data_IF_754034065665
#
_entry.id   IF_754034065665
#
_cell.length_a   1.000
_cell.length_b   1.000
_cell.length_c   1.000
_cell.angle_alpha   90.00
_cell.angle_beta   90.00
_cell.angle_gamma   90.00
#
_symmetry.space_group_name_H-M   'P 1'
#
loop_
_entity.id
_entity.type
_entity.pdbx_description
1 polymer ?
#
# COMPACT_ATOMS: atom_id res chain seq x y z
N UNK A 1 40.93 -12.19 26.69
CA UNK A 1 39.73 -10.78 26.47
C UNK A 1 39.01 -10.94 25.88
N UNK A 2 38.02 -10.37 26.48
CA UNK A 2 36.61 -11.28 26.30
C UNK A 2 36.07 -10.68 25.00
N UNK A 3 35.70 -11.76 24.46
CA UNK A 3 34.74 -11.68 22.92
C UNK A 3 33.61 -10.49 23.60
N UNK A 4 32.69 -9.83 22.62
CA UNK A 4 31.98 -9.00 22.88
C UNK A 4 30.86 -9.88 21.17
N UNK A 5 30.25 -10.40 22.37
CA UNK A 5 29.01 -11.39 21.32
C UNK A 5 27.47 -10.55 20.72
N UNK A 6 28.11 -9.16 20.82
CA UNK A 6 26.49 -8.46 20.20
C UNK A 6 26.93 -8.21 18.57
N UNK A 7 28.22 -8.63 17.99
CA UNK A 7 28.55 -7.87 16.04
C UNK A 7 28.26 -6.69 16.20
N UNK A 8 28.43 -6.30 17.25
CA UNK A 8 28.91 -4.33 17.26
C UNK A 8 30.25 -3.91 16.94
N UNK A 9 30.65 -3.28 16.12
CA UNK A 9 31.88 -2.49 15.27
C UNK A 9 31.92 -0.70 16.11
N UNK A 10 33.22 -1.32 16.90
CA UNK A 10 33.42 0.21 17.64
C UNK A 10 34.17 1.25 17.25
N UNK A 11 34.92 1.06 16.10
CA UNK A 11 35.52 2.31 15.65
C UNK A 11 35.80 2.10 13.68
N UNK A 12 35.94 3.03 13.23
CA UNK A 12 35.72 3.25 11.75
C UNK A 12 36.90 2.50 11.08
N UNK A 13 37.69 1.74 11.87
CA UNK A 13 38.81 1.12 11.44
C UNK A 13 38.15 -0.74 11.21
N UNK A 14 36.98 -0.83 12.16
CA UNK A 14 36.54 -2.14 12.28
C UNK A 14 35.42 -2.18 11.55
N UNK A 15 34.56 -0.57 10.85
CA UNK A 15 33.80 -0.86 9.83
C UNK A 15 34.48 -0.89 8.57
N UNK A 16 35.41 -0.76 8.33
CA UNK A 16 36.68 -0.42 6.89
C UNK A 16 36.72 -1.53 6.78
N UNK A 17 37.12 -2.28 8.00
CA UNK A 17 37.69 -3.61 7.76
C UNK A 17 36.54 -4.67 7.36
N UNK A 18 35.02 -4.91 8.11
CA UNK A 18 34.41 -5.48 7.65
C UNK A 18 33.66 -5.19 6.66
N UNK A 19 33.62 -3.86 6.15
CA UNK A 19 33.12 -3.69 4.48
C UNK A 19 34.52 -3.57 4.14
N UNK A 20 35.76 -4.40 3.83
CA UNK A 20 36.98 -4.64 3.25
C UNK A 20 36.93 -3.05 1.91
N UNK A 21 36.86 -2.41 2.64
CA UNK A 21 36.78 -0.54 2.24
C UNK A 21 37.50 0.22 2.98
N UNK A 22 38.46 1.03 2.28
CA UNK A 22 39.21 2.10 3.12
C UNK A 22 38.21 2.91 4.07
N UNK A 23 38.74 3.82 5.30
CA UNK A 23 37.99 4.42 6.22
C UNK A 23 37.33 5.59 5.23
N UNK A 24 38.17 6.45 4.66
CA UNK A 24 37.80 7.38 3.78
C UNK A 24 36.23 6.91 2.69
N UNK A 25 36.56 6.00 2.50
CA UNK A 25 35.20 5.54 1.75
C UNK A 25 33.82 5.20 2.52
N UNK A 26 34.38 4.60 3.81
CA UNK A 26 33.12 4.21 4.48
C UNK A 26 32.68 5.61 5.47
N UNK A 27 33.41 6.43 5.47
CA UNK A 27 33.01 7.53 5.89
C UNK A 27 32.46 8.41 4.99
N UNK A 28 32.49 8.50 4.04
CA UNK A 28 31.81 9.10 2.45
C UNK A 28 30.26 8.71 2.33
N UNK A 29 30.55 6.91 2.87
CA UNK A 29 28.91 6.19 2.59
C UNK A 29 28.11 6.58 3.90
N UNK A 30 28.68 7.10 4.59
CA UNK A 30 27.78 7.60 6.15
C UNK A 30 27.13 8.73 5.72
N UNK A 31 27.70 9.78 5.16
CA UNK A 31 27.17 11.38 4.70
C UNK A 31 26.90 11.30 3.24
N UNK A 32 26.79 10.19 2.91
CA UNK A 32 25.91 10.25 1.01
C UNK A 32 25.21 9.26 0.98
N UNK A 33 25.45 8.04 1.44
CA UNK A 33 24.82 6.93 1.07
C UNK A 33 24.36 6.42 2.43
N UNK A 34 24.22 7.03 3.66
CA UNK A 34 23.90 6.58 4.41
C UNK A 34 23.82 5.41 5.47
N UNK A 35 24.79 5.52 5.81
CA UNK A 35 25.76 3.84 6.03
C UNK A 35 25.22 4.02 7.62
N UNK A 36 25.00 2.85 8.08
CA UNK A 36 24.13 2.93 9.45
C UNK A 36 25.47 2.90 10.46
N UNK A 37 25.40 4.12 10.65
CA UNK A 37 26.80 4.28 11.99
C UNK A 37 26.28 5.51 13.15
N UNK A 38 26.47 4.91 14.26
CA UNK A 38 25.92 5.43 15.71
C UNK A 38 27.21 6.25 16.35
N UNK A 39 26.87 7.56 16.63
CA UNK A 39 27.79 8.33 17.41
C UNK A 39 26.91 8.17 19.04
N UNK A 40 27.68 7.52 19.95
CA UNK A 40 27.67 7.89 21.37
C UNK A 40 27.65 9.23 21.89
N UNK A 41 27.13 9.92 22.97
CA UNK A 41 27.06 11.01 23.66
C UNK A 41 27.47 10.92 24.38
N UNK A 42 28.29 11.55 24.88
CA UNK A 42 29.03 11.81 26.16
C UNK A 42 30.74 11.38 26.85
N UNK A 43 31.77 11.26 25.45
CA UNK A 43 32.69 11.46 25.40
C UNK A 43 33.68 12.71 25.17
N UNK A 44 34.98 13.00 25.55
CA UNK A 44 35.51 13.91 24.56
C UNK A 44 36.46 13.35 23.78
N UNK A 45 35.72 12.17 22.92
CA UNK A 45 35.89 12.49 21.48
C UNK A 45 34.78 11.81 20.71
N UNK A 46 34.62 11.80 19.89
CA UNK A 46 33.43 11.23 19.23
C UNK A 46 33.30 9.62 18.93
N UNK A 47 33.07 8.38 19.88
CA UNK A 47 32.94 7.80 19.62
C UNK A 47 31.85 6.77 18.39
N UNK A 48 32.07 6.22 17.77
CA UNK A 48 31.54 5.90 16.59
C UNK A 48 31.15 3.98 16.49
N UNK A 49 29.87 3.69 16.77
CA UNK A 49 29.62 2.07 16.44
C UNK A 49 28.84 1.53 15.38
N UNK A 50 28.85 0.87 15.10
CA UNK A 50 27.78 0.54 14.03
C UNK A 50 27.89 -1.60 14.27
N UNK A 51 26.20 -1.95 14.45
CA UNK A 51 26.12 -2.96 14.09
C UNK A 51 26.77 -3.87 12.89
N UNK A 52 26.89 -5.49 12.83
CA UNK A 52 27.06 -6.02 11.50
C UNK A 52 25.46 -6.16 10.94
N UNK A 53 24.50 -6.69 11.35
CA UNK A 53 23.46 -6.98 10.82
C UNK A 53 22.52 -5.13 10.00
N UNK A 54 23.27 -4.40 10.88
CA UNK A 54 22.57 -2.91 9.82
C UNK A 54 23.33 -2.82 9.06
N UNK A 55 24.57 -3.00 8.71
CA UNK A 55 25.26 -2.82 7.69
C UNK A 55 25.11 -3.82 6.49
N UNK A 56 24.73 -5.53 6.91
CA UNK A 56 24.49 -6.13 5.89
C UNK A 56 23.46 -6.27 5.41
N UNK A 57 22.44 -5.63 6.01
CA UNK A 57 20.71 -5.02 5.41
C UNK A 57 20.97 -3.87 4.76
N UNK A 58 22.00 -2.87 4.98
CA UNK A 58 22.57 -1.70 3.84
C UNK A 58 23.13 -2.42 2.94
N UNK A 59 23.89 -3.18 2.78
CA UNK A 59 24.56 -4.03 1.52
C UNK A 59 23.49 -4.71 1.37
N UNK A 60 22.71 -5.29 1.46
CA UNK A 60 21.75 -6.30 1.00
C UNK A 60 20.57 -5.13 -0.47
N UNK A 61 20.27 -4.22 0.41
CA UNK A 61 19.21 -3.30 -0.51
C UNK A 61 20.52 -2.47 -1.08
N UNK A 62 21.44 -2.46 -1.09
CA UNK A 62 23.09 -1.51 -1.90
C UNK A 62 23.20 -2.50 -3.15
N UNK A 63 23.17 -3.53 -2.77
CA UNK A 63 23.35 -4.41 -3.84
C UNK A 63 22.76 -4.85 -5.33
N UNK A 64 21.42 -4.56 -4.86
CA UNK A 64 20.12 -4.81 -5.79
C UNK A 64 20.42 -3.08 -6.90
N UNK A 65 20.95 -2.08 -6.15
CA UNK A 65 21.19 -0.99 -6.87
C UNK A 65 22.47 -0.95 -7.83
N UNK A 66 23.18 -2.30 -7.79
CA UNK A 66 24.91 -1.66 -8.52
C UNK A 66 24.77 -3.17 -9.76
N UNK A 67 24.03 -3.38 -9.81
CA UNK A 67 24.35 -4.42 -10.95
C UNK A 67 23.32 -3.94 -12.35
N UNK A 68 23.08 -2.41 -12.35
CA UNK A 68 22.19 -1.69 -13.43
C UNK A 68 23.23 -0.92 -13.90
N UNK A 69 24.71 -0.80 -13.48
CA UNK A 69 25.67 0.69 -13.97
C UNK A 69 26.83 0.72 -14.66
N UNK A 70 27.08 -0.79 -14.96
CA UNK A 70 28.36 -0.85 -15.43
C UNK A 70 27.91 -1.82 -16.77
N UNK A 71 27.67 -0.88 -18.11
CA UNK A 71 27.92 -1.09 -19.46
C UNK A 71 27.68 -0.19 -20.05
N UNK A 72 28.66 1.11 -20.35
CA UNK A 72 29.38 1.83 -22.08
C UNK A 72 30.32 2.80 -21.60
N UNK A 73 31.32 2.85 -22.90
CA UNK A 73 32.65 3.13 -22.90
C UNK A 73 32.57 4.83 -23.02
N UNK A 74 33.40 4.96 -22.38
CA UNK A 74 34.55 5.89 -22.28
C UNK A 74 35.20 6.45 -23.93
N UNK A 75 34.96 7.06 -24.64
CA UNK A 75 36.46 7.08 -25.88
C UNK A 75 35.92 7.87 -27.17
N UNK A 76 35.51 9.41 -27.23
CA UNK A 76 35.34 9.77 -28.15
C UNK A 76 35.34 11.59 -27.89
N UNK A 77 36.28 12.05 -26.51
CA UNK A 77 37.28 13.10 -26.83
C UNK A 77 38.49 13.55 -27.01
N UNK A 78 38.89 12.61 -28.11
CA UNK A 78 39.96 13.33 -29.02
C UNK A 78 39.77 13.28 -30.58
N UNK A 79 39.34 14.43 -31.10
CA UNK A 79 39.45 15.44 -32.34
C UNK A 79 38.41 16.04 -32.57
N UNK A 80 38.70 17.34 -32.06
CA UNK A 80 38.24 18.64 -32.56
C UNK A 80 39.35 19.93 -32.02
N UNK A 81 40.22 19.75 -32.69
CA UNK A 81 41.81 20.98 -32.11
C UNK A 81 41.92 20.90 -33.45
N UNK A 82 41.74 22.53 -34.34
CA UNK A 82 42.16 23.17 -35.57
C UNK A 82 41.19 23.45 -36.46
N UNK A 83 40.53 24.59 -36.24
CA UNK A 83 40.22 25.47 -37.64
C UNK A 83 40.23 26.78 -37.15
N UNK A 84 41.50 27.52 -37.35
CA UNK A 84 40.88 29.04 -37.12
C UNK A 84 40.16 30.19 -38.18
N UNK A 85 39.66 30.26 -38.19
CA UNK A 85 38.92 31.57 -39.59
C UNK A 85 38.32 32.50 -38.86
N UNK A 86 38.81 33.76 -38.78
CA UNK A 86 38.49 34.74 -38.47
C UNK A 86 37.11 35.55 -39.15
N UNK A 87 36.09 35.43 -38.36
CA UNK A 87 34.46 35.66 -39.02
C UNK A 87 34.15 37.38 -38.85
N UNK A 88 33.35 38.38 -39.21
CA UNK A 88 33.31 39.64 -39.25
C UNK A 88 32.02 39.80 -38.45
N UNK A 89 31.96 40.54 -37.30
CA UNK A 89 31.03 41.53 -36.28
C UNK A 89 29.58 41.17 -36.54
N UNK A 90 29.26 41.69 -38.03
CA UNK A 90 28.13 41.52 -38.28
C UNK A 90 27.26 40.30 -38.23
N UNK A 91 27.64 39.04 -38.36
CA UNK A 91 27.29 37.88 -38.10
C UNK A 91 26.68 37.43 -36.70
N UNK A 92 27.69 37.90 -35.64
CA UNK A 92 27.46 37.58 -34.71
C UNK A 92 25.90 38.20 -34.05
N UNK A 93 25.44 38.83 -34.46
CA UNK A 93 24.36 39.80 -34.53
C UNK A 93 22.97 39.14 -34.74
N UNK A 94 22.96 38.44 -35.99
CA UNK A 94 21.60 37.52 -36.66
C UNK A 94 22.35 36.23 -35.66
N UNK A 95 23.53 35.99 -35.75
CA UNK A 95 23.23 34.24 -34.92
C UNK A 95 23.01 34.42 -33.76
N UNK A 96 23.25 35.58 -32.99
CA UNK A 96 22.82 36.13 -31.82
C UNK A 96 20.62 35.92 -31.46
N UNK A 97 20.40 36.89 -32.21
CA UNK A 97 19.00 36.92 -32.26
C UNK A 97 18.62 35.36 -32.46
N UNK A 98 19.00 34.31 -33.70
CA UNK A 98 18.84 33.03 -33.94
C UNK A 98 19.27 32.16 -32.95
N UNK A 99 20.32 32.44 -31.98
CA UNK A 99 20.28 31.68 -31.02
C UNK A 99 19.61 31.90 -29.81
N UNK A 100 18.99 33.01 -29.38
CA UNK A 100 18.33 33.52 -28.37
C UNK A 100 16.42 33.18 -29.01
N UNK A 101 15.89 33.01 -30.40
CA UNK A 101 15.19 32.19 -30.80
C UNK A 101 15.45 30.65 -31.04
N UNK A 102 16.04 30.09 -30.96
CA UNK A 102 16.13 29.16 -30.94
C UNK A 102 16.14 28.42 -29.55
N UNK A 103 16.93 29.54 -28.32
CA UNK A 103 17.31 28.91 -26.93
C UNK A 103 15.84 29.30 -26.25
N UNK A 104 15.00 30.33 -26.87
CA UNK A 104 13.88 30.49 -26.07
C UNK A 104 12.25 29.65 -26.44
N UNK A 105 12.89 29.18 -28.18
CA UNK A 105 12.10 27.66 -28.70
C UNK A 105 12.78 27.00 -27.92
N UNK A 106 13.87 26.26 -27.38
CA UNK A 106 14.57 25.07 -27.38
C UNK A 106 13.74 25.13 -25.84
N UNK A 107 13.86 26.33 -24.97
CA UNK A 107 13.23 26.79 -23.66
C UNK A 107 12.01 25.91 -23.68
N UNK A 108 11.03 26.73 -24.38
CA UNK A 108 9.60 26.48 -24.64
C UNK A 108 9.76 25.17 -25.16
N UNK A 109 10.30 24.23 -25.86
CA UNK A 109 10.07 22.67 -26.11
C UNK A 109 10.46 21.53 -24.73
N UNK A 110 11.44 22.55 -24.26
CA UNK A 110 11.65 21.53 -23.32
C UNK A 110 11.29 22.11 -22.03
N UNK A 111 10.84 22.80 -21.75
CA UNK A 111 9.60 23.34 -20.36
C UNK A 111 8.16 22.59 -21.35
N UNK A 112 7.47 22.35 -22.56
CA UNK A 112 6.08 21.81 -22.51
C UNK A 112 6.66 20.01 -22.97
N UNK A 113 8.33 19.61 -22.93
CA UNK A 113 8.19 18.26 -22.82
C UNK A 113 9.38 17.48 -21.41
N UNK A 114 9.18 18.46 -20.18
CA UNK A 114 9.51 17.63 -19.32
C UNK A 114 8.41 17.02 -18.52
N UNK A 115 8.35 15.88 -19.29
CA UNK A 115 8.00 14.13 -18.74
C UNK A 115 7.89 14.49 -17.14
N UNK A 116 6.76 14.58 -16.79
CA UNK A 116 6.36 14.54 -15.31
C UNK A 116 7.53 13.87 -14.53
N UNK A 117 8.28 13.76 -13.49
CA UNK A 117 9.20 13.14 -13.04
C UNK A 117 8.44 12.44 -12.71
N UNK A 118 8.80 11.08 -12.67
CA UNK A 118 8.48 9.79 -11.80
C UNK A 118 9.12 10.01 -10.82
N UNK A 119 8.20 9.00 -9.92
CA UNK A 119 8.15 9.44 -8.57
C UNK A 119 8.50 8.14 -8.08
N UNK A 120 9.56 7.78 -7.08
CA UNK A 120 9.96 6.59 -6.36
C UNK A 120 9.64 6.31 -5.00
N UNK A 121 9.71 7.57 -4.50
CA UNK A 121 8.65 7.25 -2.81
C UNK A 121 8.16 8.39 -2.53
N UNK A 122 7.79 8.38 -1.55
CA UNK A 122 7.23 9.77 -0.82
C UNK A 122 7.46 9.43 0.88
N UNK A 123 8.03 10.35 1.33
CA UNK A 123 8.39 10.49 2.85
C UNK A 123 7.59 11.60 3.51
N UNK A 124 7.77 10.94 5.32
CA UNK A 124 7.34 12.43 5.55
C UNK A 124 8.53 12.48 6.71
N UNK A 125 8.97 13.54 6.46
CA UNK A 125 10.12 14.16 7.40
C UNK A 125 9.46 15.96 8.42
N UNK A 126 9.44 15.31 9.67
CA UNK A 126 8.35 16.32 10.18
C UNK A 126 7.22 16.63 9.68
N UNK A 127 7.07 17.95 9.28
CA UNK A 127 5.59 18.20 8.82
C UNK A 127 5.96 18.50 6.99
N UNK A 128 6.79 17.98 6.79
CA UNK A 128 6.98 17.98 5.36
C UNK A 128 6.63 16.79 4.61
N UNK A 129 5.53 16.34 3.46
CA UNK A 129 5.98 15.75 2.28
C UNK A 129 7.04 15.95 1.65
N UNK A 130 8.01 14.88 1.43
CA UNK A 130 9.27 14.81 0.47
C UNK A 130 8.70 13.73 -0.81
N UNK A 131 8.91 14.21 -2.28
CA UNK A 131 8.84 13.08 -2.87
C UNK A 131 9.98 12.87 -3.31
N UNK A 132 10.62 11.74 -3.66
CA UNK A 132 12.11 11.32 -4.13
C UNK A 132 11.37 10.67 -5.80
N UNK A 133 12.78 10.96 -6.78
CA UNK A 133 12.70 10.59 -8.00
C UNK A 133 13.56 9.18 -7.97
N UNK A 134 13.20 8.77 -8.95
CA UNK A 134 14.05 7.41 -9.33
C UNK A 134 15.42 7.23 -9.13
N UNK A 135 16.08 8.53 -9.11
CA UNK A 135 17.77 8.83 -9.08
C UNK A 135 17.96 8.93 -7.41
N UNK A 136 17.08 8.94 -6.59
CA UNK A 136 17.37 9.01 -5.06
C UNK A 136 17.37 10.78 -5.22
N UNK A 137 17.29 11.29 -5.50
CA UNK A 137 16.95 12.85 -5.64
C UNK A 137 15.69 13.26 -4.94
N UNK A 138 15.90 14.15 -4.22
CA UNK A 138 14.31 15.09 -3.79
C UNK A 138 13.36 15.53 -5.12
N UNK A 139 13.16 15.29 -5.30
CA UNK A 139 12.04 16.01 -7.00
C UNK A 139 10.98 17.01 -6.19
N UNK A 140 10.71 16.97 -5.09
CA UNK A 140 9.97 18.53 -4.56
C UNK A 140 9.08 17.82 -2.94
N UNK A 141 9.30 19.22 -2.43
CA UNK A 141 8.41 19.25 -0.64
C UNK A 141 7.38 19.87 -0.82
N UNK A 142 6.65 19.26 0.26
CA UNK A 142 5.35 20.31 0.76
C UNK A 142 5.37 20.64 2.45
N UNK A 143 5.24 21.75 2.58
CA UNK A 143 5.17 21.72 3.85
C UNK A 143 3.65 22.11 4.11
N UNK A 144 3.35 21.42 5.23
CA UNK A 144 2.02 21.52 5.82
C UNK A 144 2.30 22.56 6.93
N UNK A 145 0.67 23.49 7.11
CA UNK A 145 0.64 24.39 8.21
C UNK A 145 1.10 24.14 9.90
N UNK A 146 0.33 22.62 9.65
CA UNK A 146 -0.03 22.62 11.53
C UNK A 146 0.78 21.02 11.14
N UNK A 147 0.87 20.79 12.87
CA UNK A 147 1.64 18.95 12.85
C UNK A 147 0.16 18.06 12.08
N UNK A 148 1.08 17.66 11.53
CA UNK A 148 0.04 16.74 10.37
C UNK A 148 1.06 15.23 10.49
N UNK A 149 -0.18 14.04 10.64
CA UNK A 149 0.19 12.70 10.03
C UNK A 149 0.25 12.61 8.91
N UNK A 150 0.85 11.97 8.08
CA UNK A 150 0.23 11.24 6.77
C UNK A 150 0.08 9.55 7.20
N UNK A 151 -1.01 9.02 7.40
CA UNK A 151 -1.44 7.96 7.26
C UNK A 151 -1.51 7.15 6.01
N UNK A 152 -1.45 7.33 4.74
CA UNK A 152 -1.33 6.07 3.75
C UNK A 152 -0.68 7.63 2.44
N UNK A 153 -0.17 7.29 1.35
CA UNK A 153 0.14 8.07 0.34
C UNK A 153 0.49 6.65 -0.62
N UNK A 154 -0.47 7.13 -2.20
CA UNK A 154 -0.71 6.33 -3.16
C UNK A 154 0.07 7.36 -4.73
N UNK A 155 0.71 6.23 -5.59
CA UNK A 155 1.05 6.99 -6.84
C UNK A 155 -0.07 6.70 -7.33
N UNK A 156 -0.66 7.87 -8.10
CA UNK A 156 -1.99 7.97 -9.27
C UNK A 156 -0.92 7.57 -10.82
N UNK A 157 -1.42 6.60 -11.29
CA UNK A 157 -0.66 6.46 -13.11
C UNK A 157 -1.25 7.27 -13.70
N UNK A 158 -1.07 8.23 -15.05
CA UNK A 158 -1.30 8.91 -15.90
C UNK A 158 -1.57 7.86 -17.27
N UNK A 159 -0.79 6.79 -17.60
CA UNK A 159 -0.88 5.88 -18.36
C UNK A 159 -1.28 4.01 -18.66
N UNK A 160 -0.97 3.68 -19.21
CA UNK A 160 -1.38 2.06 -20.00
C UNK A 160 0.26 1.25 -19.20
N UNK A 161 1.42 1.81 -19.65
CA UNK A 161 2.41 1.13 -19.42
C UNK A 161 2.75 0.02 -20.55
N UNK A 162 3.41 0.63 -21.61
CA UNK A 162 4.50 0.28 -22.63
C UNK A 162 5.46 1.30 -23.23
N UNK A 163 5.56 3.00 -22.83
CA UNK A 163 5.88 3.97 -22.83
C UNK A 163 5.45 5.03 -22.00
N UNK A 164 4.62 4.85 -20.84
CA UNK A 164 3.86 5.15 -19.60
C UNK A 164 4.76 5.98 -18.41
N UNK A 165 5.65 7.08 -18.28
CA UNK A 165 6.76 7.48 -17.96
C UNK A 165 6.09 9.02 -17.65
N UNK A 166 4.99 8.64 -16.81
CA UNK A 166 4.69 10.06 -15.71
C UNK A 166 3.22 9.23 -14.83
N UNK A 167 3.53 10.04 -13.24
CA UNK A 167 2.64 9.69 -12.71
C UNK A 167 1.40 11.06 -13.42
N UNK A 168 0.04 11.16 -12.83
CA UNK A 168 -0.84 11.93 -12.90
C UNK A 168 -0.77 12.56 -11.55
N UNK A 169 -0.57 12.32 -10.73
CA UNK A 169 -0.46 12.63 -9.18
C UNK A 169 0.01 11.73 -8.19
N UNK A 170 -0.21 12.57 -6.63
CA UNK A 170 0.25 11.78 -5.54
C UNK A 170 -1.16 12.20 -4.57
N UNK A 171 -1.55 11.23 -4.69
CA UNK A 171 -2.90 11.29 -3.27
C UNK A 171 -1.90 10.75 -2.20
N UNK A 172 -2.33 11.69 -1.01
CA UNK A 172 -2.22 11.41 0.38
C UNK A 172 -3.33 11.89 1.05
N UNK A 173 -3.47 10.84 2.41
CA UNK A 173 -4.25 10.79 3.43
C UNK A 173 -3.47 11.81 4.62
N UNK A 174 -4.13 12.79 5.19
CA UNK A 174 -3.88 13.55 6.05
C UNK A 174 -4.32 13.44 7.39
N UNK A 175 -3.96 13.43 8.57
CA UNK A 175 -4.63 13.44 9.53
C UNK A 175 -4.45 14.76 10.57
N UNK A 176 -5.20 15.75 10.63
CA UNK A 176 -4.61 16.81 11.12
C UNK A 176 -5.45 16.77 12.74
N UNK A 177 -5.32 15.89 13.23
CA UNK A 177 -5.73 15.93 14.60
C UNK A 177 -7.01 15.64 15.11
N UNK A 178 -7.78 15.75 16.18
CA UNK A 178 -9.06 15.31 16.23
C UNK A 178 -10.32 16.13 15.91
N UNK A 179 -9.93 17.58 15.54
CA UNK A 179 -10.81 18.57 15.35
C UNK A 179 -11.04 18.29 13.88
N UNK A 180 -10.01 18.72 12.95
CA UNK A 180 -10.14 18.46 11.59
C UNK A 180 -10.33 17.62 10.87
N UNK A 181 -9.75 16.42 11.47
CA UNK A 181 -9.84 14.83 11.11
C UNK A 181 -8.99 14.53 9.52
N UNK A 182 -8.94 13.41 9.31
CA UNK A 182 -8.61 13.32 8.01
C UNK A 182 -8.97 13.82 6.74
N UNK A 183 -8.16 13.90 5.78
CA UNK A 183 -8.26 14.81 4.51
C UNK A 183 -7.91 13.63 3.70
N UNK A 184 -7.92 13.52 2.13
CA UNK A 184 -7.91 13.49 1.17
C UNK A 184 -7.00 14.45 0.17
N UNK A 185 -5.82 14.22 -0.16
CA UNK A 185 -5.31 15.67 -0.57
C UNK A 185 -4.31 15.21 -1.83
N UNK A 186 -4.88 15.48 -3.14
CA UNK A 186 -4.34 14.78 -4.51
C UNK A 186 -2.88 16.05 -4.89
N UNK A 187 -2.09 15.92 -5.13
CA UNK A 187 -0.96 16.33 -5.98
C UNK A 187 -0.49 16.46 -7.24
N UNK A 188 -0.08 17.22 -8.34
CA UNK A 188 0.37 16.89 -9.19
C UNK A 188 1.50 16.28 -8.89
N UNK A 189 2.43 15.90 -9.89
CA UNK A 189 3.35 15.35 -10.01
C UNK A 189 4.29 16.09 -9.71
N UNK A 190 4.04 17.87 -9.70
CA UNK A 190 5.53 18.39 -9.51
C UNK A 190 5.23 18.32 -7.93
N UNK A 191 4.31 18.14 -6.47
CA UNK A 191 4.45 18.70 -5.47
C UNK A 191 2.98 19.95 -5.58
N UNK A 192 2.53 20.49 -6.19
CA UNK A 192 1.24 21.40 -6.10
C UNK A 192 -0.14 21.00 -6.00
N UNK A 193 -0.90 21.17 -4.90
CA UNK A 193 -1.99 20.97 -4.29
C UNK A 193 -3.23 21.08 -5.15
N UNK A 194 -3.99 20.02 -5.80
CA UNK A 194 -4.93 20.32 -6.83
C UNK A 194 -6.10 20.45 -6.37
N UNK A 195 -6.32 19.34 -5.66
CA UNK A 195 -7.59 19.21 -4.70
C UNK A 195 -7.58 18.44 -3.35
N UNK A 196 -8.85 18.96 -2.54
CA UNK A 196 -8.88 18.42 -1.22
C UNK A 196 -9.96 17.61 -1.05
N UNK A 197 -10.15 16.23 -0.72
CA UNK A 197 -11.66 15.72 -0.41
C UNK A 197 -11.91 15.42 1.22
N UNK A 198 -13.20 15.10 1.54
CA UNK A 198 -13.38 14.99 2.89
C UNK A 198 -15.15 14.08 2.29
N UNK A 199 -15.37 12.96 2.90
CA UNK A 199 -16.68 12.54 2.99
C UNK A 199 -17.67 13.60 3.64
N UNK A 200 -18.41 13.96 3.40
CA UNK A 200 -20.03 14.79 3.89
C UNK A 200 -21.15 14.08 4.15
N UNK A 201 -21.53 13.28 3.39
CA UNK A 201 -22.54 12.49 3.30
C UNK A 201 -22.50 11.08 4.99
N UNK A 202 -24.01 11.21 5.39
CA UNK A 202 -24.57 10.18 5.95
C UNK A 202 -24.76 8.95 4.97
N UNK A 203 -24.81 7.82 5.78
CA UNK A 203 -25.32 6.28 5.88
C UNK A 203 -25.98 5.65 6.86
N UNK A 204 -27.46 5.85 6.18
CA UNK A 204 -28.71 5.96 7.38
C UNK A 204 -29.18 4.15 7.14
N UNK A 205 -28.51 3.14 8.18
CA UNK A 205 -29.54 1.89 8.36
C UNK A 205 -29.86 1.71 9.63
N UNK A 206 -31.18 0.56 9.65
CA UNK A 206 -31.80 0.59 10.57
C UNK A 206 -31.49 1.31 12.45
N UNK A 207 -30.45 0.53 12.35
CA UNK A 207 -29.71 0.58 13.97
C UNK A 207 -29.29 2.16 14.17
N UNK A 208 -29.46 3.10 12.81
CA UNK A 208 -28.82 4.56 13.34
C UNK A 208 -28.40 5.36 11.93
N UNK A 209 -28.42 6.67 12.06
CA UNK A 209 -27.61 7.63 10.98
C UNK A 209 -25.87 7.29 11.65
N UNK A 210 -24.74 7.33 10.42
CA UNK A 210 -24.03 7.31 10.45
C UNK A 210 -23.28 8.36 9.63
N UNK A 211 -22.63 9.31 10.81
CA UNK A 211 -22.12 10.62 9.55
C UNK A 211 -20.58 10.60 9.63
N UNK A 212 -19.75 11.79 8.97
CA UNK A 212 -18.38 11.42 9.27
C UNK A 212 -17.33 10.69 9.26
N UNK A 213 -17.21 9.82 8.04
CA UNK A 213 -16.55 8.42 7.76
C UNK A 213 -14.63 9.25 7.13
N UNK A 214 -14.58 10.16 8.34
CA UNK A 214 -13.05 10.83 8.23
C UNK A 214 -11.69 9.73 8.25
N UNK A 215 -12.17 8.61 8.15
CA UNK A 215 -10.48 7.70 8.11
C UNK A 215 -10.67 6.87 7.37
N UNK A 216 -9.53 6.97 6.46
CA UNK A 216 -9.49 6.38 5.13
C UNK A 216 -8.53 5.16 5.62
N UNK A 217 -8.75 3.65 5.25
CA UNK A 217 -8.54 2.50 5.71
C UNK A 217 -7.14 2.19 4.86
N UNK A 218 -7.89 2.18 3.28
CA UNK A 218 -7.14 2.02 2.23
C UNK A 218 -7.21 3.07 0.90
N UNK A 219 -6.55 3.33 -0.24
CA UNK A 219 -6.89 3.38 -1.36
C UNK A 219 -6.03 2.86 -2.44
N UNK A 220 -6.87 2.82 -4.02
CA UNK A 220 -6.14 2.35 -4.69
C UNK A 220 -6.22 3.30 -5.97
N UNK A 221 -5.16 3.45 -6.63
CA UNK A 221 -5.27 3.99 -8.25
C UNK A 221 -5.98 2.53 -8.99
N UNK A 222 -6.29 2.84 -10.29
CA UNK A 222 -6.68 1.83 -11.51
C UNK A 222 -7.15 2.37 -12.64
N UNK A 223 -6.74 1.54 -13.61
CA UNK A 223 -6.98 1.86 -14.81
C UNK A 223 -7.71 0.74 -15.95
N UNK A 224 -9.02 1.43 -16.95
CA UNK A 224 -10.13 0.81 -17.00
C UNK A 224 -10.53 1.85 -18.46
N UNK A 225 -10.32 1.37 -19.32
CA UNK A 225 -11.37 2.02 -20.57
C UNK A 225 -10.50 3.27 -20.52
N UNK A 226 -9.09 3.62 -20.59
CA UNK A 226 -8.52 4.70 -20.79
C UNK A 226 -8.69 5.59 -19.69
N UNK A 227 -9.65 5.35 -18.86
CA UNK A 227 -9.84 6.55 -17.42
C UNK A 227 -8.69 5.81 -16.37
N UNK A 228 -8.57 6.59 -15.56
CA UNK A 228 -7.77 6.76 -13.98
C UNK A 228 -8.59 6.60 -13.73
N UNK A 229 -9.49 6.32 -12.13
CA UNK A 229 -10.26 6.40 -11.21
C UNK A 229 -8.76 5.92 -9.79
N UNK A 230 -9.84 6.81 -8.48
CA UNK A 230 -9.39 6.28 -7.76
C UNK A 230 -10.19 5.75 -6.58
N UNK A 231 -10.29 4.28 -6.11
CA UNK A 231 -11.02 3.95 -5.16
C UNK A 231 -10.39 4.25 -4.03
N UNK A 232 -11.22 4.28 -3.03
CA UNK A 232 -11.07 4.64 -1.44
C UNK A 232 -11.92 3.76 -0.23
N UNK A 233 -11.49 3.78 0.47
CA UNK A 233 -12.39 3.28 1.35
C UNK A 233 -12.29 3.98 2.84
N UNK A 234 -13.27 4.16 3.18
CA UNK A 234 -14.06 5.28 4.23
C UNK A 234 -14.42 4.98 5.40
N UNK A 235 -14.17 4.62 6.69
CA UNK A 235 -15.11 3.91 7.67
C UNK A 235 -15.21 5.11 8.62
N UNK A 236 -16.18 4.28 9.46
CA UNK A 236 -16.86 5.62 10.88
C UNK A 236 -15.91 4.77 12.07
N UNK A 237 -14.85 5.83 12.07
CA UNK A 237 -14.12 5.18 13.55
C UNK A 237 -14.39 4.72 14.74
N UNK A 238 -15.54 4.90 15.42
CA UNK A 238 -16.11 4.68 16.67
C UNK A 238 -17.02 3.29 16.20
N UNK A 239 -18.05 3.07 15.15
CA UNK A 239 -18.85 2.37 14.72
C UNK A 239 -18.80 1.73 13.63
N UNK A 240 -19.24 0.74 13.03
CA UNK A 240 -18.60 -0.61 12.40
C UNK A 240 -19.12 0.31 10.71
N UNK A 241 -19.84 1.09 10.24
CA UNK A 241 -20.34 0.99 8.66
C UNK A 241 -18.89 2.01 8.06
N UNK A 242 -19.07 1.29 6.59
CA UNK A 242 -17.76 1.96 5.84
C UNK A 242 -18.43 2.46 4.22
N UNK A 243 -17.64 3.00 3.51
CA UNK A 243 -17.82 3.42 2.16
C UNK A 243 -16.78 3.00 1.15
N UNK A 244 -16.64 2.28 0.11
CA UNK A 244 -16.14 2.61 -0.69
C UNK A 244 -16.24 3.67 -1.79
N UNK A 245 -15.27 4.77 -2.04
CA UNK A 245 -15.59 5.85 -2.75
C UNK A 245 -15.00 6.10 -4.32
N UNK A 246 -15.36 5.55 -5.20
CA UNK A 246 -14.42 5.88 -6.59
C UNK A 246 -14.84 7.23 -7.20
N UNK A 247 -13.81 7.77 -6.87
CA UNK A 247 -13.32 9.58 -7.06
C UNK A 247 -12.06 9.44 -8.88
N UNK A 248 -12.84 10.59 -9.63
CA UNK A 248 -12.09 10.79 -10.84
C UNK A 248 -10.90 11.30 -10.36
N UNK A 249 -10.03 11.57 -11.39
CA UNK A 249 -9.00 12.87 -11.44
C UNK A 249 -9.04 14.14 -10.78
N UNK A 250 -10.78 14.23 -10.86
CA UNK A 250 -10.89 15.88 -9.80
C UNK A 250 -11.63 15.87 -8.84
N UNK A 251 -11.27 14.58 -8.10
CA UNK A 251 -11.29 14.50 -6.99
C UNK A 251 -13.15 14.09 -6.67
N UNK A 252 -14.37 13.78 -7.50
CA UNK A 252 -15.63 14.03 -7.78
C UNK A 252 -15.45 12.53 -7.49
N UNK A 253 -16.71 12.07 -6.50
CA UNK A 253 -17.05 11.24 -6.04
C UNK A 253 -18.06 10.31 -7.47
N UNK A 254 -17.86 9.75 -8.32
CA UNK A 254 -18.31 8.84 -9.43
C UNK A 254 -19.19 7.60 -9.24
N UNK A 255 -18.84 7.21 -8.20
CA UNK A 255 -19.63 6.17 -8.00
C UNK A 255 -19.21 5.81 -6.13
N UNK A 256 -20.01 4.76 -5.80
CA UNK A 256 -19.91 4.59 -4.26
C UNK A 256 -20.73 2.76 -3.53
N UNK A 257 -19.44 2.40 -2.72
CA UNK A 257 -20.21 1.30 -2.14
C UNK A 257 -20.02 1.16 -0.96
N UNK A 258 -21.68 0.68 -0.15
CA UNK A 258 -21.59 0.49 1.23
C UNK A 258 -21.33 -0.77 2.17
N UNK A 259 -20.50 -0.73 2.72
CA UNK A 259 -20.74 -2.24 3.80
C UNK A 259 -20.88 -1.89 5.13
N UNK A 260 -21.68 -3.13 5.14
CA UNK A 260 -22.35 -3.15 7.21
C UNK A 260 -20.48 -3.64 7.35
N UNK A 261 -19.43 -3.28 8.20
CA UNK A 261 -18.38 -3.57 8.76
C UNK A 261 -17.52 -2.61 7.99
N UNK A 262 -16.36 -2.76 8.02
CA UNK A 262 -15.16 -1.99 8.11
C UNK A 262 -14.43 -2.74 6.55
N UNK A 263 -14.46 -1.73 5.59
CA UNK A 263 -13.27 -2.46 4.03
C UNK A 263 -11.88 -2.00 4.46
N UNK A 264 -10.87 -3.06 4.79
CA UNK A 264 -9.33 -2.47 5.05
C UNK A 264 -9.01 -2.40 3.56
N UNK A 265 -9.33 -3.60 3.03
CA UNK A 265 -8.49 -3.49 1.46
C UNK A 265 -9.16 -3.82 0.73
N UNK A 266 -8.29 -3.15 -0.87
CA UNK A 266 -9.12 -3.06 -1.85
C UNK A 266 -7.51 -3.48 -2.56
N UNK A 267 -8.40 -4.08 -3.75
CA UNK A 267 -7.72 -4.50 -5.03
C UNK A 267 -8.43 -4.76 -6.50
N UNK A 268 -7.72 -4.14 -7.49
CA UNK A 268 -8.38 -4.04 -8.84
C UNK A 268 -7.42 -5.27 -9.04
N UNK A 269 -8.33 -5.73 -10.23
CA UNK A 269 -7.82 -6.57 -11.56
C UNK A 269 -8.52 -6.84 -12.46
N UNK A 270 -8.10 -7.46 -13.44
CA UNK A 270 -8.95 -7.99 -14.72
C UNK A 270 -9.47 -8.99 -14.71
N UNK A 271 -10.68 -9.28 -14.41
CA UNK A 271 -11.16 -10.51 -14.66
C UNK A 271 -11.55 -10.88 -15.89
N UNK A 272 -12.01 -12.23 -16.41
CA UNK A 272 -12.19 -12.66 -17.30
C UNK A 272 -13.57 -12.02 -18.38
N UNK A 273 -14.69 -11.52 -17.30
CA UNK A 273 -15.74 -10.64 -17.76
C UNK A 273 -15.84 -9.44 -17.65
N UNK A 274 -14.36 -8.79 -17.02
CA UNK A 274 -14.09 -7.23 -17.34
C UNK A 274 -13.50 -7.12 -15.68
N UNK A 275 -13.25 -5.35 -15.87
CA UNK A 275 -12.72 -4.86 -14.75
C UNK A 275 -12.98 -5.06 -13.21
N UNK A 276 -12.41 -5.68 -12.36
CA UNK A 276 -13.12 -6.33 -10.50
C UNK A 276 -12.38 -5.45 -9.94
N UNK A 277 -13.04 -4.91 -8.87
CA UNK A 277 -13.02 -4.21 -7.31
C UNK A 277 -13.04 -5.32 -5.95
N UNK A 278 -11.79 -6.17 -5.79
CA UNK A 278 -11.96 -6.90 -4.37
C UNK A 278 -12.29 -6.05 -3.33
N UNK A 279 -12.58 -6.06 -2.33
CA UNK A 279 -12.89 -5.87 -0.97
C UNK A 279 -12.94 -6.73 0.01
N UNK A 280 -11.76 -6.55 1.01
CA UNK A 280 -11.28 -7.06 1.74
C UNK A 280 -11.93 -6.32 3.53
N UNK A 281 -12.09 -7.06 4.17
CA UNK A 281 -13.05 -6.34 5.37
C UNK A 281 -13.37 -7.18 6.34
N UNK A 282 -14.30 -6.26 6.92
CA UNK A 282 -15.10 -7.02 8.42
C UNK A 282 -16.56 -6.84 7.99
N UNK A 283 -17.63 -8.03 7.99
CA UNK A 283 -18.91 -7.77 8.06
C UNK A 283 -19.08 -8.42 9.34
N UNK A 284 -20.39 -7.29 9.63
CA UNK A 284 -21.11 -7.12 10.85
C UNK A 284 -21.66 -7.81 11.11
N UNK A 285 -22.65 -7.46 10.38
CA UNK A 285 -23.66 -8.90 10.30
C UNK A 285 -23.37 -10.33 9.90
N UNK A 286 -22.22 -10.63 9.55
CA UNK A 286 -22.02 -11.76 9.43
C UNK A 286 -20.91 -12.52 10.36
N UNK A 287 -20.82 -11.82 11.43
CA UNK A 287 -19.36 -12.05 12.65
C UNK A 287 -18.19 -12.35 11.97
N UNK A 288 -17.43 -11.70 11.19
CA UNK A 288 -16.49 -12.47 10.63
C UNK A 288 -15.79 -11.67 9.71
N UNK A 289 -14.43 -12.29 8.64
CA UNK A 289 -14.11 -11.32 7.86
C UNK A 289 -14.59 -11.78 6.43
N UNK A 290 -14.63 -10.52 5.48
CA UNK A 290 -15.40 -10.77 4.76
C UNK A 290 -14.41 -10.29 3.02
N UNK A 291 -14.86 -10.71 2.28
CA UNK A 291 -14.48 -10.68 0.52
C UNK A 291 -15.84 -10.01 0.06
N UNK A 292 -15.84 -9.19 -0.93
CA UNK A 292 -16.60 -8.18 -1.68
C UNK A 292 -15.95 -8.68 -3.22
N UNK A 293 -16.67 -8.86 -4.21
CA UNK A 293 -16.60 -8.63 -5.38
C UNK A 293 -17.38 -7.77 -6.32
N UNK A 294 -16.67 -6.91 -6.71
CA UNK A 294 -17.68 -5.61 -7.07
C UNK A 294 -17.38 -5.48 -8.62
N UNK A 295 -17.74 -5.02 -10.03
CA UNK A 295 -17.76 -5.01 -11.04
C UNK A 295 -17.19 -3.49 -10.89
N UNK A 296 -15.89 -3.40 -11.41
CA UNK A 296 -15.11 -1.43 -11.41
C UNK A 296 -15.96 -0.75 -12.44
N UNK A 297 -16.61 -0.94 -13.11
CA UNK A 297 -17.62 -0.31 -13.97
C UNK A 297 -18.89 0.30 -13.46
N UNK A 298 -19.55 -0.28 -12.34
CA UNK A 298 -20.73 -0.02 -11.81
C UNK A 298 -20.64 -0.61 -10.01
N UNK A 299 -20.10 -0.16 -9.52
CA UNK A 299 -19.79 -0.26 -8.23
C UNK A 299 -21.06 -0.43 -7.22
N UNK A 300 -21.59 0.76 -7.72
CA UNK A 300 -22.95 0.97 -6.64
C UNK A 300 -23.78 0.06 -5.91
N UNK A 301 -23.67 0.03 -4.88
CA UNK A 301 -24.79 -0.60 -4.07
C UNK A 301 -24.56 -1.20 -2.72
N UNK A 302 -24.42 -1.83 -2.00
CA UNK A 302 -24.51 -1.94 -0.63
C UNK A 302 -24.31 -4.04 -0.62
N UNK A 303 -23.75 -3.83 0.82
CA UNK A 303 -23.66 -5.32 1.19
C UNK A 303 -25.05 -5.86 1.68
N UNK A 304 -25.05 -7.28 1.28
CA UNK A 304 -26.17 -8.17 1.14
C UNK A 304 -26.94 -8.44 2.65
N UNK A 305 -27.61 -7.69 3.23
CA UNK A 305 -28.28 -7.18 4.22
C UNK A 305 -29.11 -8.22 4.41
N UNK A 306 -29.90 -8.58 5.74
CA UNK A 306 -31.54 -8.99 5.69
C UNK A 306 -32.34 -8.38 5.77
N UNK A 307 -33.15 -8.17 5.41
CA UNK A 307 -34.46 -6.83 5.23
C UNK A 307 -35.62 -7.06 7.26
N UNK A 308 -35.20 -6.08 7.23
CA UNK A 308 -35.56 -5.73 8.80
C UNK A 308 -34.46 -5.42 9.75
N UNK A 309 -33.01 -6.04 9.27
CA UNK A 309 -31.93 -6.44 10.33
C UNK A 309 -31.55 -4.90 10.97
N UNK A 310 -31.09 -4.63 11.93
CA UNK A 310 -30.38 -3.46 12.04
C UNK A 310 -29.19 -2.88 10.77
N UNK A 311 -28.63 -3.72 10.35
CA UNK A 311 -27.57 -3.90 9.13
C UNK A 311 -28.20 -3.47 8.44
N UNK A 312 -29.24 -3.50 7.76
CA UNK A 312 -30.26 -2.98 6.55
C UNK A 312 -30.23 -1.41 6.57
N UNK A 313 -28.79 -1.33 5.15
CA UNK A 313 -29.36 0.01 4.93
C UNK A 313 -30.37 0.71 3.95
N UNK A 314 -30.84 1.84 4.25
CA UNK A 314 -31.94 2.30 3.77
C UNK A 314 -31.97 3.72 3.02
N UNK A 315 -30.99 4.44 2.79
CA UNK A 315 -30.50 5.52 2.20
C UNK A 315 -29.44 4.69 1.22
N UNK A 316 -28.87 3.97 1.07
CA UNK A 316 -27.73 3.08 0.28
C UNK A 316 -28.20 2.76 -1.44
N UNK A 317 -27.09 3.11 -2.39
CA UNK A 317 -27.39 2.14 -3.65
C UNK A 317 -28.53 1.06 -4.00
N UNK A 318 -29.33 1.06 -4.80
CA UNK A 318 -29.85 -0.58 -4.60
C UNK A 318 -28.71 -1.60 -5.14
N UNK A 319 -27.54 -1.45 -5.82
CA UNK A 319 -27.12 -2.17 -6.64
C UNK A 319 -26.29 -3.18 -5.94
N UNK A 320 -25.84 -4.26 -6.41
CA UNK A 320 -25.32 -5.62 -5.35
C UNK A 320 -23.78 -5.89 -5.89
N UNK A 321 -22.81 -6.40 -5.19
CA UNK A 321 -22.02 -7.02 -5.48
C UNK A 321 -21.99 -8.06 -5.77
N UNK A 322 -21.06 -8.23 -7.37
CA UNK A 322 -21.26 -9.80 -8.35
C UNK A 322 -21.27 -10.70 -6.84
N UNK A 323 -20.05 -11.04 -6.10
CA UNK A 323 -20.09 -12.22 -4.83
C UNK A 323 -19.88 -11.43 -3.61
N UNK A 324 -20.07 -11.84 -2.26
CA UNK A 324 -20.06 -11.33 -1.75
C UNK A 324 -19.64 -12.84 -0.61
N UNK A 325 -18.83 -13.02 0.33
CA UNK A 325 -17.59 -14.00 0.75
C UNK A 325 -17.88 -13.51 2.66
N UNK A 326 -18.27 -14.67 3.63
CA UNK A 326 -18.68 -14.23 4.81
C UNK A 326 -17.53 -15.41 5.38
N UNK A 327 -16.41 -15.19 5.87
CA UNK A 327 -15.81 -16.01 6.42
C UNK A 327 -15.79 -15.98 8.14
N UNK A 328 -15.93 -17.90 8.48
CA UNK A 328 -16.37 -17.42 9.71
C UNK A 328 -15.12 -17.56 10.73
N UNK A 329 -15.16 -17.25 12.58
CA UNK A 329 -14.21 -16.85 13.01
C UNK A 329 -14.00 -18.82 13.36
N UNK A 330 -12.56 -18.72 13.71
CA UNK A 330 -11.92 -20.45 14.20
C UNK A 330 -12.86 -20.43 15.75
N UNK A 331 -12.21 -21.99 16.15
CA UNK A 331 -12.44 -22.12 17.52
C UNK A 331 -11.55 -21.24 17.88
N UNK A 332 -10.13 -21.33 17.36
CA UNK A 332 -8.96 -20.44 18.11
C UNK A 332 -9.28 -19.31 18.23
N UNK A 333 -10.02 -18.27 16.95
CA UNK A 333 -10.39 -17.07 17.25
C UNK A 333 -11.20 -17.18 18.62
N UNK A 334 -12.56 -17.67 18.68
CA UNK A 334 -13.44 -17.40 19.63
C UNK A 334 -12.82 -17.55 21.17
N UNK A 335 -12.14 -19.01 21.46
CA UNK A 335 -11.71 -19.64 22.66
C UNK A 335 -10.42 -18.21 23.19
N UNK A 336 -9.89 -17.72 22.20
CA UNK A 336 -8.61 -16.34 22.94
C UNK A 336 -9.60 -15.08 22.92
N UNK A 337 -10.99 -15.28 22.49
CA UNK A 337 -11.62 -13.64 22.27
C UNK A 337 -11.10 -12.79 21.61
N UNK A 338 -10.49 -13.28 20.62
CA UNK A 338 -9.72 -12.18 19.57
C UNK A 338 -10.89 -11.44 19.00
N UNK A 339 -11.13 -10.01 19.27
CA UNK A 339 -12.06 -9.47 18.69
C UNK A 339 -12.52 -9.68 17.34
N UNK A 340 -13.60 -8.95 16.16
CA UNK A 340 -13.89 -9.27 14.97
C UNK A 340 -12.20 -8.51 14.13
N UNK A 341 -11.66 -9.36 12.96
CA UNK A 341 -10.87 -9.32 12.26
C UNK A 341 -11.13 -9.57 11.06
N UNK A 342 -10.87 -8.49 10.48
CA UNK A 342 -10.86 -8.54 8.72
C UNK A 342 -10.36 -9.09 7.98
N UNK A 343 -10.74 -9.70 6.40
CA UNK A 343 -10.30 -10.21 5.61
C UNK A 343 -9.26 -9.71 4.95
N UNK A 344 -7.69 -9.96 4.99
CA UNK A 344 -7.16 -9.63 3.60
C UNK A 344 -7.97 -10.06 2.13
N UNK A 345 -7.23 -9.33 0.96
CA UNK A 345 -7.75 -9.77 -0.29
C UNK A 345 -6.57 -9.84 -1.26
N UNK A 346 -5.86 -10.73 -1.71
CA UNK A 346 -4.45 -10.32 -2.56
C UNK A 346 -4.70 -11.24 -4.39
N UNK A 347 -4.06 -11.25 -4.40
CA UNK A 347 -4.22 -11.89 -6.29
C UNK A 347 -2.62 -12.56 -5.96
N UNK A 348 -2.14 -13.55 -6.83
CA UNK A 348 -1.05 -14.65 -6.64
C UNK A 348 -0.93 -15.54 -7.91
N UNK A 349 -0.64 -14.56 -8.71
CA UNK A 349 -0.77 -15.57 -10.15
C UNK A 349 -2.66 -14.91 -10.80
N UNK A 350 -2.78 -16.54 -10.99
CA UNK A 350 -4.07 -16.51 -11.26
C UNK A 350 -4.98 -17.40 -10.22
N UNK A 351 -4.63 -17.21 -9.21
CA UNK A 351 -5.39 -17.76 -8.01
C UNK A 351 -5.66 -16.25 -6.87
N UNK A 352 -6.67 -16.06 -6.68
CA UNK A 352 -6.99 -15.10 -5.63
C UNK A 352 -6.75 -15.57 -4.08
N UNK A 353 -6.38 -15.19 -3.40
CA UNK A 353 -6.21 -15.43 -1.70
C UNK A 353 -6.89 -14.45 -0.93
N UNK A 354 -7.82 -14.72 -0.39
CA UNK A 354 -8.35 -14.30 1.07
C UNK A 354 -7.63 -14.68 2.27
N UNK A 355 -7.53 -13.90 3.13
CA UNK A 355 -7.15 -14.53 4.39
C UNK A 355 -7.53 -13.67 5.54
N UNK A 356 -7.82 -14.29 7.07
CA UNK A 356 -7.92 -13.77 8.10
C UNK A 356 -7.10 -14.10 9.38
N UNK A 357 -5.91 -13.08 10.21
CA UNK A 357 -5.93 -13.41 11.19
C UNK A 357 -6.73 -13.52 12.29
N UNK A 358 -6.45 -14.47 12.91
CA UNK A 358 -7.51 -15.53 14.04
C UNK A 358 -7.23 -14.79 15.17
N UNK A 359 -5.95 -14.11 15.41
CA UNK A 359 -5.60 -13.59 16.72
C UNK A 359 -4.83 -11.86 16.47
N UNK A 360 -5.47 -11.23 17.32
CA UNK A 360 -5.12 -9.68 17.54
C UNK A 360 -4.07 -9.82 18.23
N UNK A 361 -2.28 -10.06 17.32
CA UNK A 361 -1.24 -9.87 18.39
C UNK A 361 -1.29 -8.75 19.12
N UNK A 362 -0.85 -8.63 19.96
CA UNK A 362 -0.93 -7.74 20.89
C UNK A 362 0.63 -7.18 21.89
N UNK A 363 1.32 -7.79 21.03
CA UNK A 363 2.97 -7.88 21.18
C UNK A 363 3.84 -9.43 21.07
N UNK A 364 3.95 -9.32 19.85
CA UNK A 364 5.60 -9.62 19.72
C UNK A 364 5.90 -9.17 18.12
N UNK A 365 7.28 -9.31 18.05
CA UNK A 365 7.63 -9.18 16.26
C UNK A 365 7.75 -10.52 15.54
N UNK A 366 7.72 -11.49 15.71
CA UNK A 366 7.59 -12.79 14.96
C UNK A 366 6.60 -12.51 13.56
N UNK A 367 7.31 -13.37 13.20
CA UNK A 367 6.90 -13.68 11.23
C UNK A 367 5.56 -14.48 11.17
N UNK A 368 4.47 -14.58 11.18
CA UNK A 368 3.15 -14.46 10.87
C UNK A 368 2.24 -14.97 12.23
N UNK A 369 1.18 -14.20 11.84
CA UNK A 369 0.11 -14.64 13.02
C UNK A 369 -0.50 -15.69 12.50
N UNK A 370 -1.48 -16.30 13.17
CA UNK A 370 -2.03 -17.28 13.20
C UNK A 370 -3.37 -16.75 12.39
N UNK A 371 -3.63 -17.54 11.13
CA UNK A 371 -4.02 -17.21 9.97
C UNK A 371 -5.41 -18.29 9.52
N UNK A 372 -6.15 -17.71 9.12
CA UNK A 372 -7.21 -18.62 7.71
C UNK A 372 -6.78 -18.27 6.60
N UNK A 373 -6.74 -19.07 5.59
CA UNK A 373 -6.36 -18.83 4.15
C UNK A 373 -7.25 -19.30 3.42
N UNK A 374 -7.92 -19.14 2.28
CA UNK A 374 -8.89 -18.96 1.54
C UNK A 374 -8.27 -18.30 -0.44
N UNK A 375 -8.31 -19.78 -0.67
CA UNK A 375 -8.13 -20.14 -2.03
C UNK A 375 -8.98 -19.94 -3.38
N UNK A 376 -8.86 -19.02 -4.06
CA UNK A 376 -10.42 -19.36 -4.96
C UNK A 376 -9.76 -18.85 -6.59
N UNK A 377 -10.19 -19.95 -7.82
CA UNK A 377 -10.18 -19.44 -8.85
C UNK A 377 -10.56 -18.15 -9.53
N UNK A 378 -9.70 -17.31 -10.52
CA UNK A 378 -10.50 -16.23 -11.08
C UNK A 378 -12.02 -16.10 -11.35
N UNK A 379 -12.61 -17.08 -11.03
CA UNK A 379 -14.02 -17.42 -11.40
C UNK A 379 -14.63 -17.36 -10.03
N UNK A 380 -13.84 -16.83 -8.93
CA UNK A 380 -14.32 -17.29 -7.54
C UNK A 380 -14.94 -18.31 -7.13
N UNK A 381 -14.65 -19.36 -7.86
CA UNK A 381 -14.67 -20.65 -6.99
C UNK A 381 -14.06 -21.34 -5.75
N UNK A 382 -14.63 -21.19 -4.45
CA UNK A 382 -13.67 -21.89 -3.04
C UNK A 382 -12.87 -22.89 -3.61
N UNK A 383 -11.08 -23.14 -4.02
CA UNK A 383 -11.11 -24.49 -4.12
C UNK A 383 -10.58 -24.53 -3.13
N UNK A 384 -9.77 -24.00 -1.91
CA UNK A 384 -9.65 -24.54 -0.81
C UNK A 384 -9.27 -23.52 0.19
N UNK A 385 -9.56 -24.09 1.51
CA UNK A 385 -9.49 -23.32 2.75
C UNK A 385 -8.45 -24.44 3.84
N UNK A 386 -7.75 -23.65 4.34
CA UNK A 386 -7.01 -23.68 5.41
C UNK A 386 -6.36 -23.25 6.51
N UNK A 387 -6.03 -23.63 7.47
CA UNK A 387 -5.55 -22.67 8.85
C UNK A 387 -3.89 -22.76 8.45
N UNK A 388 -2.63 -21.74 8.76
CA UNK A 388 -1.70 -21.80 8.75
C UNK A 388 -1.16 -22.52 9.63
N UNK A 389 0.58 -22.95 9.73
CA UNK A 389 1.03 -23.94 10.70
C UNK A 389 1.11 -23.52 11.88
N UNK A 390 1.42 -22.38 12.38
CA UNK A 390 1.14 -21.44 13.45
C UNK A 390 0.01 -21.22 14.17
N UNK A 391 -1.21 -21.52 13.29
CA UNK A 391 -3.10 -21.71 13.88
C UNK A 391 -2.57 -22.83 14.74
N UNK A 392 -1.93 -24.16 14.03
CA UNK A 392 -1.67 -25.02 15.09
C UNK A 392 -0.92 -25.28 16.28
N UNK A 393 0.10 -24.57 15.76
CA UNK A 393 0.89 -24.38 17.13
C UNK A 393 0.43 -23.60 18.40
N UNK A 394 -0.51 -22.55 18.41
CA UNK A 394 -1.17 -21.68 19.21
C UNK A 394 -2.30 -22.45 19.93
N UNK A 395 -3.38 -23.47 18.58
CA UNK A 395 -3.75 -24.35 19.79
C UNK A 395 -3.50 -25.51 20.33
N UNK A 396 -2.26 -25.98 19.81
CA UNK A 396 -1.30 -26.57 21.01
C UNK A 396 -1.23 -25.96 22.31
N UNK A 397 -0.98 -24.53 22.32
CA UNK A 397 -0.63 -24.15 23.44
C UNK A 397 -1.76 -23.98 24.13
N UNK A 398 -2.33 -23.37 23.75
CA UNK A 398 -4.57 -23.61 24.07
C UNK A 398 -4.89 -24.69 24.37
N UNK A 399 -4.36 -25.75 23.79
CA UNK A 399 -4.34 -27.60 24.45
C UNK A 399 -3.73 -27.49 26.07
N UNK A 400 -2.55 -27.62 25.70
CA UNK A 400 -1.95 -27.83 27.04
C UNK A 400 -2.17 -26.54 28.24
N UNK A 401 -2.54 -25.55 27.96
CA UNK A 401 -3.74 -24.47 29.11
C UNK A 401 -4.88 -25.09 29.13
N UNK A 402 -5.29 -26.45 28.66
CA UNK A 402 -6.36 -26.51 28.62
C UNK A 402 -7.55 -25.56 28.37
N UNK A 403 -7.77 -24.72 27.85
CA UNK A 403 -8.58 -23.88 26.98
C UNK A 403 -9.13 -24.28 25.57
N UNK A 404 -8.70 -25.12 25.17
CA UNK A 404 -9.20 -26.42 24.38
C UNK A 404 -8.75 -27.62 24.77
N UNK A 405 -9.67 -28.84 24.54
CA UNK A 405 -10.41 -29.74 25.40
C UNK A 405 -10.13 -30.87 24.35
N UNK A 406 -9.28 -30.37 23.11
CA UNK A 406 -9.15 -31.63 22.58
C UNK A 406 -7.52 -31.39 21.54
N UNK A 407 -7.40 -32.47 20.93
CA UNK A 407 -5.89 -32.71 20.28
C UNK A 407 -6.02 -32.64 19.14
N UNK A 408 -5.54 -31.63 17.92
CA UNK A 408 -5.36 -31.35 16.41
C UNK A 408 -6.06 -32.67 15.37
N UNK A 409 -5.98 -33.97 16.17
CA UNK A 409 -6.29 -34.79 15.58
C UNK A 409 -7.96 -35.14 15.92
N UNK A 410 -8.13 -34.86 16.73
CA UNK A 410 -9.86 -34.93 17.11
C UNK A 410 -10.46 -33.18 16.96
N UNK A 411 -10.21 -32.20 16.32
CA UNK A 411 -10.43 -31.27 16.48
C UNK A 411 -11.46 -31.22 15.19
N UNK A 412 -12.47 -30.52 15.50
CA UNK A 412 -13.76 -30.24 14.31
C UNK A 412 -12.80 -29.64 13.23
N UNK A 413 -12.40 -28.58 13.52
CA UNK A 413 -11.70 -27.75 12.49
C UNK A 413 -10.66 -28.14 12.02
N UNK A 414 -10.38 -29.50 11.84
CA UNK A 414 -9.05 -30.05 11.73
C UNK A 414 -8.49 -29.89 10.37
N UNK A 415 -8.91 -29.69 9.19
CA UNK A 415 -9.12 -29.86 7.75
C UNK A 415 -9.38 -28.76 7.12
N UNK A 416 -9.44 -27.71 8.02
CA UNK A 416 -9.36 -25.83 8.14
C UNK A 416 -11.01 -25.44 8.32
N UNK A 417 -11.17 -24.03 8.00
CA UNK A 417 -12.53 -23.62 7.91
C UNK A 417 -13.19 -24.48 7.46
N UNK A 418 -14.89 -24.78 8.37
CA UNK A 418 -15.97 -25.81 7.85
C UNK A 418 -16.50 -24.84 6.96
N UNK A 419 -16.87 -23.90 7.18
CA UNK A 419 -18.12 -22.97 6.27
C UNK A 419 -17.85 -22.02 6.13
N UNK A 420 -18.04 -21.56 4.63
CA UNK A 420 -18.21 -20.24 4.18
C UNK A 420 -19.32 -19.73 3.94
N UNK A 421 -19.68 -18.62 3.83
CA UNK A 421 -20.74 -18.11 3.27
C UNK A 421 -21.02 -17.36 1.83
N UNK A 422 -21.45 -17.48 1.24
CA UNK A 422 -21.44 -16.80 -0.08
C UNK A 422 -23.30 -16.21 -0.56
N UNK A 423 -22.72 -15.06 -0.98
CA UNK A 423 -23.71 -14.36 -1.34
C UNK A 423 -23.63 -14.29 -3.19
N UNK A 424 -24.55 -14.67 -3.56
CA UNK A 424 -24.64 -13.99 -5.10
C UNK A 424 -26.17 -13.25 -5.38
N UNK A 425 -26.16 -12.26 -6.35
CA UNK A 425 -27.27 -12.06 -7.63
C UNK A 425 -28.74 -13.26 -7.69
N UNK A 426 -28.18 -14.28 -8.11
CA UNK A 426 -28.88 -15.11 -8.53
C UNK A 426 -29.34 -16.40 -7.41
N UNK A 427 -28.76 -16.51 -6.77
CA UNK A 427 -29.28 -17.75 -5.26
C UNK A 427 -29.13 -16.82 -3.98
N UNK A 428 -28.50 -15.41 -3.75
CA UNK A 428 -28.47 -15.05 -2.67
C UNK A 428 -27.70 -15.98 -1.78
N UNK A 429 -27.87 -15.79 -0.15
CA UNK A 429 -27.53 -16.29 0.92
C UNK A 429 -26.75 -18.25 0.57
N UNK A 430 -25.73 -18.62 0.64
CA UNK A 430 -25.59 -19.81 0.37
C UNK A 430 -24.46 -20.62 1.32
N UNK A 431 -24.24 -21.88 1.40
CA UNK A 431 -23.27 -22.63 2.43
C UNK A 431 -22.28 -22.92 1.28
N UNK A 432 -21.03 -22.62 1.42
CA UNK A 432 -20.34 -23.28 0.90
C UNK A 432 -19.13 -24.27 1.93
N UNK A 433 -18.98 -25.74 2.08
CA UNK A 433 -18.37 -26.53 2.96
C UNK A 433 -16.43 -26.95 2.12
N UNK A 434 -15.78 -25.89 2.60
CA UNK A 434 -14.67 -26.04 2.16
C UNK A 434 -13.97 -27.41 2.81
N UNK A 435 -13.23 -28.58 1.89
CA UNK A 435 -12.85 -29.68 1.88
C UNK A 435 -13.62 -30.92 1.89
N UNK A 436 -15.03 -30.48 1.92
CA UNK A 436 -15.88 -31.83 1.99
C UNK A 436 -16.00 -32.48 0.84
N UNK A 437 -15.38 -33.39 0.54
CA UNK A 437 -15.45 -34.08 -0.69
C UNK A 437 -16.87 -34.41 -1.79
N UNK A 438 -17.49 -34.02 -2.61
CA UNK A 438 -18.69 -34.27 -3.01
C UNK A 438 -18.65 -35.54 -3.30
N UNK A 439 -19.61 -36.23 -2.76
CA UNK A 439 -20.14 -37.43 -3.06
C UNK A 439 -20.52 -38.08 -4.05
#
# INVERSE_FOLDING_TARGET
MPDSEDGRLDSWKEIAEYLRRDIRTVTRWEKEKGLPVHTLPGGKRRTVCAYKHEIDEWLGNSALALEVADELPTGALEKLGQFKARIPLATWVGLGLLVLALAGFTTNLVRKNQSSPALAALLQQGNQLVAISPNGGVAWTHDFPFDSRITQSIVVPRGDGSDGSGAAGVLVSIFAGEVLGESLNFFSPKGQPLWQFQPRDSTVFRAGEYSLQRNFATAQAFRWGGQTKIAVAAHHTTWWPSQLLVLDLQGKVVDRFVNSGWILHVVFMEGAKGPLLLLGGVSNSGDGGMVAVLDANHISGASPEAAGSPYECTNCPSGRPLKYFVFPRSELNRVTGSGLIGAGVSRAGSTILAGNSEIKSSQEPEPGNPAATYEFSPEFELLRAQYSDRYWEYHRQLELQGRIKHSRAQCPERSGPRLVRMWDPQHGWTMIYPNQKSN
#
